data_IF_453797013536
#
_entry.id   IF_453797013536
#
_cell.length_a   1.000
_cell.length_b   1.000
_cell.length_c   1.000
_cell.angle_alpha   90.00
_cell.angle_beta   90.00
_cell.angle_gamma   90.00
#
_symmetry.space_group_name_H-M   'P 1'
#
loop_
_entity.id
_entity.type
_entity.pdbx_description
1 polymer ?
#
# COMPACT_ATOMS: atom_id res chain seq x y z
N UNK A 1 8.91 6.58 7.82
CA UNK A 1 8.43 5.81 6.56
C UNK A 1 7.42 5.54 6.96
N UNK A 2 6.26 6.00 5.84
CA UNK A 2 4.60 5.49 5.88
C UNK A 2 4.65 4.14 5.73
N UNK A 3 3.18 3.68 6.34
CA UNK A 3 2.52 2.37 5.88
C UNK A 3 1.11 2.74 5.43
N UNK A 4 0.83 1.99 4.57
CA UNK A 4 -0.37 2.33 3.85
C UNK A 4 -0.83 0.90 3.70
N UNK A 5 -2.63 0.79 4.49
CA UNK A 5 -2.97 -0.47 4.91
C UNK A 5 -4.23 -0.41 3.65
N UNK A 6 -4.59 -1.68 2.24
CA UNK A 6 -4.90 -1.92 1.31
C UNK A 6 -6.13 -2.69 2.44
N UNK A 7 -7.41 -2.23 1.83
CA UNK A 7 -8.26 -3.99 1.39
C UNK A 7 -9.26 -4.10 0.32
N UNK A 8 -9.49 -5.47 0.19
CA UNK A 8 -10.48 -5.52 -1.39
C UNK A 8 -11.77 -4.94 -0.77
N UNK A 9 -12.51 -4.10 -1.45
CA UNK A 9 -14.10 -3.64 -1.37
C UNK A 9 -14.71 -4.96 -2.74
N UNK A 10 -15.55 -5.63 -1.93
CA UNK A 10 -16.38 -6.44 -2.99
C UNK A 10 -17.32 -5.69 -4.06
N UNK A 11 -17.95 -4.54 -3.33
CA UNK A 11 -18.60 -3.70 -4.24
C UNK A 11 -18.45 -3.26 -5.78
N UNK A 12 -16.88 -2.65 -5.50
CA UNK A 12 -16.32 -2.10 -6.68
C UNK A 12 -15.31 -2.56 -7.03
N UNK A 13 -14.80 -4.04 -6.63
CA UNK A 13 -14.03 -5.32 -7.34
C UNK A 13 -12.97 -4.64 -7.36
N UNK A 14 -12.46 -3.50 -6.19
CA UNK A 14 -11.25 -3.23 -6.43
C UNK A 14 -10.24 -2.88 -4.90
N UNK A 15 -9.46 -2.46 -5.17
CA UNK A 15 -8.33 -2.42 -3.77
C UNK A 15 -8.34 -0.83 -3.20
N UNK A 16 -8.77 -0.80 -2.08
CA UNK A 16 -9.25 0.75 -1.36
C UNK A 16 -8.55 1.15 -0.10
N UNK A 17 -7.73 2.33 -0.14
CA UNK A 17 -6.92 2.40 1.05
C UNK A 17 -7.77 2.98 2.36
N UNK A 18 -7.37 2.06 3.51
CA UNK A 18 -8.49 2.26 4.43
C UNK A 18 -7.53 2.59 5.37
N UNK A 19 -6.15 2.90 6.05
CA UNK A 19 -5.93 3.57 6.64
C UNK A 19 -4.16 4.09 6.26
N UNK A 20 -3.73 5.71 6.62
CA UNK A 20 -2.64 5.81 6.64
C UNK A 20 -1.76 6.29 7.76
N UNK A 21 -0.57 5.76 7.73
CA UNK A 21 0.32 6.04 9.09
C UNK A 21 1.78 6.43 8.96
N UNK A 22 2.15 7.43 9.63
CA UNK A 22 3.62 7.80 9.62
C UNK A 22 3.97 8.70 8.40
N UNK A 23 3.07 9.44 7.93
CA UNK A 23 3.10 10.38 6.31
C UNK A 23 4.04 11.48 7.01
N UNK A 24 4.24 12.13 7.97
CA UNK A 24 5.09 12.78 9.08
C UNK A 24 6.30 12.22 8.93
N UNK A 25 6.70 11.14 8.51
CA UNK A 25 7.99 10.48 8.07
C UNK A 25 8.57 9.95 7.10
N UNK A 26 7.72 10.40 5.82
CA UNK A 26 8.01 10.31 4.56
C UNK A 26 7.02 9.32 3.66
N UNK A 27 7.03 9.84 2.51
CA UNK A 27 5.39 9.47 1.92
C UNK A 27 5.95 8.99 0.20
N UNK A 28 7.58 8.99 0.32
CA UNK A 28 7.83 8.92 -1.31
C UNK A 28 7.66 7.01 -2.06
N UNK A 29 7.57 6.46 -1.20
CA UNK A 29 7.43 4.60 -1.15
C UNK A 29 7.01 3.86 0.11
N UNK A 30 5.51 4.37 0.42
CA UNK A 30 5.21 3.39 1.42
C UNK A 30 5.14 2.20 1.25
N UNK A 31 5.67 1.59 2.67
CA UNK A 31 4.81 -0.17 2.97
C UNK A 31 3.74 -0.15 2.91
N UNK A 32 3.01 -0.86 1.87
CA UNK A 32 1.84 -1.65 1.35
C UNK A 32 1.42 -2.48 2.05
N UNK A 33 0.66 -3.38 2.33
CA UNK A 33 -0.09 -4.08 3.28
C UNK A 33 -1.63 -4.24 2.64
N UNK A 34 -2.00 -5.47 2.50
CA UNK A 34 -3.35 -5.94 2.56
C UNK A 34 -3.81 -6.57 3.38
N UNK A 35 -5.00 -6.12 4.01
CA UNK A 35 -5.90 -6.64 4.79
C UNK A 35 -7.03 -7.74 4.73
N UNK A 36 -6.89 -8.63 5.04
CA UNK A 36 -8.45 -9.83 4.41
C UNK A 36 -9.31 -10.00 5.84
N UNK A 37 -9.49 -8.40 6.61
CA UNK A 37 -10.47 -8.65 7.21
C UNK A 37 -10.66 -9.52 9.00
N UNK A 38 -9.60 -10.29 8.98
CA UNK A 38 -9.66 -11.26 10.00
C UNK A 38 -8.33 -11.37 10.38
N UNK A 39 -7.94 -10.56 10.92
CA UNK A 39 -6.49 -9.92 11.47
C UNK A 39 -5.38 -10.16 10.48
N UNK A 40 -5.38 -11.32 9.24
CA UNK A 40 -4.15 -11.40 8.91
C UNK A 40 -3.76 -10.28 7.58
N UNK A 41 -2.45 -10.30 7.44
CA UNK A 41 -1.86 -9.03 6.66
C UNK A 41 -0.68 -9.71 5.85
N UNK A 42 -1.06 -9.55 4.56
CA UNK A 42 0.02 -10.03 3.40
C UNK A 42 0.91 -8.22 2.86
N UNK A 43 2.28 -8.80 2.65
CA UNK A 43 2.84 -7.41 1.78
C UNK A 43 2.29 -7.17 -0.05
N UNK A 44 1.94 -6.20 -0.40
CA UNK A 44 1.06 -5.98 -1.21
C UNK A 44 2.39 -5.23 -2.11
N UNK A 45 2.55 -5.54 -3.06
CA UNK A 45 3.45 -5.09 -4.22
C UNK A 45 2.47 -4.69 -5.53
N UNK A 46 2.18 -3.41 -5.49
CA UNK A 46 1.77 -2.75 -6.36
C UNK A 46 3.04 -2.37 -7.18
N UNK A 47 2.92 -2.72 -8.88
CA UNK A 47 3.82 -2.69 -9.52
C UNK A 47 3.66 -1.18 -9.69
N UNK A 48 5.07 -0.05 -9.35
CA UNK A 48 5.21 1.28 -9.66
C UNK A 48 4.90 1.55 -11.17
N UNK A 49 4.20 2.13 -11.92
CA UNK A 49 4.67 3.30 -12.90
C UNK A 49 5.97 3.67 -12.26
N UNK A 50 7.32 3.83 -12.68
CA UNK A 50 8.61 3.78 -12.43
C UNK A 50 8.50 5.16 -12.38
N UNK A 51 8.94 5.53 -11.14
CA UNK A 51 9.07 6.55 -9.98
C UNK A 51 11.14 6.09 -10.63
N UNK A 52 11.32 6.78 -11.46
CA UNK A 52 12.53 7.38 -11.58
C UNK A 52 13.45 6.22 -12.06
N UNK A 53 14.31 5.32 -12.99
CA UNK A 53 15.68 4.97 -13.72
C UNK A 53 16.30 4.19 -12.36
N UNK A 54 16.72 3.12 -12.01
CA UNK A 54 17.57 1.97 -12.26
C UNK A 54 18.90 3.18 -12.79
N UNK A 55 19.57 3.70 -12.28
CA UNK A 55 21.55 3.30 -12.75
C UNK A 55 21.98 2.50 -11.99
N UNK A 56 22.93 1.53 -13.14
CA UNK A 56 23.80 0.67 -12.59
C UNK A 56 25.18 1.17 -11.73
#
# INVERSE_FOLDING_TARGET
MAITVYMYEQKDGGLISVAEYGQEYGNDNPIRVLYHGFGHYDALQIPGSKGGKSKL
#
